data_IF_135502401524
#
_entry.id   IF_135502401524
#
_cell.length_a   1.000
_cell.length_b   1.000
_cell.length_c   1.000
_cell.angle_alpha   90.00
_cell.angle_beta   90.00
_cell.angle_gamma   90.00
#
_symmetry.space_group_name_H-M   'P 1'
#
loop_
_entity.id
_entity.type
_entity.pdbx_description
1 polymer ?
#
# COMPACT_ATOMS: atom_id res chain seq x y z
N UNK A 1 -8.27 -32.64 -4.87
CA UNK A 1 -7.44 -31.88 -5.81
C UNK A 1 -7.28 -30.46 -5.04
N UNK A 2 -6.74 -30.09 -4.27
CA UNK A 2 -6.76 -28.83 -3.60
C UNK A 2 -6.36 -27.50 -4.05
N UNK A 3 -7.17 -26.44 -4.10
CA UNK A 3 -7.21 -25.39 -5.15
C UNK A 3 -6.06 -24.46 -4.21
N UNK A 4 -5.20 -24.81 -4.93
CA UNK A 4 -3.60 -24.05 -4.64
C UNK A 4 -3.30 -22.65 -5.03
N UNK A 5 -4.58 -22.33 -5.68
CA UNK A 5 -3.87 -20.98 -7.04
C UNK A 5 -5.12 -19.40 -6.32
N UNK A 6 -4.58 -19.75 -4.53
CA UNK A 6 -5.61 -18.35 -4.11
C UNK A 6 -3.71 -17.61 -3.54
N UNK A 7 -3.44 -16.73 -4.86
CA UNK A 7 -2.71 -15.66 -3.83
C UNK A 7 -2.36 -14.74 -2.52
N UNK A 8 -1.39 -14.61 -2.14
CA UNK A 8 -1.50 -14.53 -0.70
C UNK A 8 -1.59 -13.02 -0.81
N UNK A 9 -1.82 -12.36 0.39
CA UNK A 9 -2.33 -11.09 0.35
C UNK A 9 -0.73 -10.03 -0.38
N UNK A 10 0.21 -10.40 0.33
CA UNK A 10 1.19 -9.72 -0.19
C UNK A 10 1.50 -10.06 -1.40
N UNK A 11 1.39 -11.21 -1.88
CA UNK A 11 2.10 -11.18 -3.47
C UNK A 11 0.85 -10.64 -4.27
N UNK A 12 -0.25 -10.34 -3.96
CA UNK A 12 -1.39 -9.38 -4.74
C UNK A 12 -0.71 -7.82 -4.64
N UNK A 13 -0.36 -7.19 -3.43
CA UNK A 13 0.41 -6.41 -2.74
C UNK A 13 1.44 -5.83 -4.43
N UNK A 14 2.38 -6.66 -4.42
CA UNK A 14 3.11 -7.01 -4.97
C UNK A 14 2.83 -7.06 -6.98
N UNK A 15 1.75 -7.73 -7.11
CA UNK A 15 1.30 -7.91 -8.31
C UNK A 15 0.42 -6.34 -8.84
N UNK A 16 0.43 -5.54 -7.84
CA UNK A 16 -1.07 -5.04 -8.07
C UNK A 16 0.15 -3.12 -8.03
N UNK A 17 1.09 -3.57 -7.44
CA UNK A 17 2.70 -2.73 -7.38
C UNK A 17 2.94 -2.89 -8.63
N UNK A 18 3.49 -4.04 -9.12
CA UNK A 18 4.28 -4.05 -10.63
C UNK A 18 2.90 -3.09 -12.04
N UNK A 19 1.75 -3.48 -11.82
CA UNK A 19 0.90 -3.15 -12.57
C UNK A 19 0.75 -1.69 -12.48
N UNK A 20 0.79 -1.25 -11.70
CA UNK A 20 0.62 0.31 -11.16
C UNK A 20 1.92 1.00 -11.64
N UNK A 21 3.19 0.78 -11.48
CA UNK A 21 4.16 1.09 -12.10
C UNK A 21 4.79 0.64 -13.54
N UNK A 22 4.11 -0.02 -13.70
CA UNK A 22 4.02 -0.18 -15.36
C UNK A 22 3.46 1.14 -16.36
N UNK A 23 1.83 1.18 -15.77
CA UNK A 23 1.03 2.10 -15.58
C UNK A 23 1.74 3.18 -15.99
N UNK A 24 2.44 4.24 -14.80
CA UNK A 24 2.97 5.47 -14.84
C UNK A 24 4.47 5.65 -15.81
N UNK A 25 5.03 4.24 -15.71
CA UNK A 25 6.19 4.08 -16.85
C UNK A 25 5.65 4.48 -18.52
N UNK A 26 4.37 3.61 -18.32
CA UNK A 26 4.09 3.87 -19.54
C UNK A 26 3.23 5.04 -20.34
N UNK A 27 2.74 5.66 -19.07
CA UNK A 27 2.18 7.37 -19.15
C UNK A 27 3.64 8.59 -19.25
N UNK A 28 4.51 8.47 -19.40
CA UNK A 28 5.73 8.82 -19.85
C UNK A 28 5.97 9.84 -18.44
N UNK A 29 5.68 9.49 -17.28
CA UNK A 29 5.55 10.49 -15.42
C UNK A 29 7.41 10.15 -15.61
N UNK A 30 7.95 11.00 -15.12
CA UNK A 30 9.74 11.32 -15.09
C UNK A 30 9.55 10.57 -13.60
N UNK A 31 11.15 9.64 -13.53
CA UNK A 31 11.13 8.70 -12.13
C UNK A 31 10.80 9.71 -10.97
N UNK A 32 11.01 10.82 -10.25
CA UNK A 32 10.80 10.73 -9.36
C UNK A 32 9.47 10.98 -9.05
N UNK A 33 8.40 11.64 -10.01
CA UNK A 33 7.39 11.32 -9.75
C UNK A 33 6.61 9.82 -9.57
N UNK A 34 6.98 8.75 -10.49
CA UNK A 34 6.63 7.70 -10.08
C UNK A 34 7.19 7.23 -8.90
N UNK A 35 8.49 7.52 -8.27
CA UNK A 35 8.49 7.45 -6.89
C UNK A 35 7.76 7.66 -6.01
N UNK A 36 7.58 8.91 -6.30
CA UNK A 36 6.46 9.63 -5.06
C UNK A 36 4.98 8.73 -5.22
N UNK A 37 4.24 8.69 -6.71
CA UNK A 37 3.72 8.28 -6.38
C UNK A 37 3.19 6.58 -5.73
N UNK A 38 4.87 5.61 -5.98
CA UNK A 38 4.69 4.36 -5.82
C UNK A 38 4.48 4.44 -3.80
N UNK A 39 5.57 5.48 -3.35
CA UNK A 39 5.33 6.26 -1.83
C UNK A 39 3.86 6.15 -1.59
N UNK A 40 2.67 7.12 -2.04
CA UNK A 40 1.80 7.13 -2.14
C UNK A 40 1.17 5.76 -2.41
N UNK A 41 1.20 4.91 -3.10
CA UNK A 41 0.57 3.76 -3.49
C UNK A 41 0.87 2.87 -2.12
N UNK A 42 1.76 2.35 -1.69
CA UNK A 42 2.34 1.48 -0.21
C UNK A 42 1.93 1.87 0.64
N UNK A 43 1.74 3.93 1.34
CA UNK A 43 0.81 3.74 2.07
C UNK A 43 -0.94 3.98 2.31
N UNK A 44 -1.66 4.29 1.10
CA UNK A 44 -2.37 4.10 1.06
C UNK A 44 -2.86 2.13 1.42
N UNK A 45 -2.07 2.08 0.96
CA UNK A 45 -2.09 0.28 1.09
C UNK A 45 -2.36 -0.14 2.29
N UNK A 46 -1.05 0.39 2.93
CA UNK A 46 -0.82 0.24 4.44
C UNK A 46 -2.32 0.76 5.16
N UNK A 47 -2.52 2.24 5.12
CA UNK A 47 -3.79 2.34 5.61
C UNK A 47 -4.94 1.77 5.51
N UNK A 48 -5.46 1.02 4.15
CA UNK A 48 -6.44 0.10 3.45
C UNK A 48 -6.48 -1.29 4.59
N UNK A 49 -5.48 -1.98 4.45
CA UNK A 49 -5.54 -3.19 4.45
C UNK A 49 -4.59 -3.67 5.81
N UNK A 50 -3.50 -3.18 6.41
CA UNK A 50 -2.62 -2.94 7.43
C UNK A 50 -3.17 -2.49 8.59
N UNK A 51 -3.48 -1.42 8.78
CA UNK A 51 -4.03 -0.30 9.68
C UNK A 51 -5.19 -1.08 10.70
N UNK A 52 -6.04 -1.30 9.93
CA UNK A 52 -7.20 -1.51 11.11
C UNK A 52 -7.01 -3.06 12.16
N UNK A 53 -5.65 -3.81 11.64
CA UNK A 53 -5.31 -4.84 12.28
C UNK A 53 -3.86 -5.15 13.03
N UNK A 54 -3.57 -3.74 12.80
CA UNK A 54 -2.52 -3.02 14.04
C UNK A 54 -3.03 -2.85 15.09
N UNK A 55 -1.99 -3.64 16.40
CA UNK A 55 -2.66 -3.08 17.39
C UNK A 55 -1.92 -1.89 17.77
N UNK A 56 -0.58 -1.28 17.29
CA UNK A 56 -0.11 0.20 17.41
C UNK A 56 -0.74 1.41 16.56
N UNK A 57 -0.99 2.03 17.18
CA UNK A 57 -0.93 3.27 16.01
C UNK A 57 -0.07 4.31 16.08
N UNK A 58 0.94 3.62 16.01
CA UNK A 58 2.10 4.39 15.55
C UNK A 58 2.90 3.41 14.21
N UNK A 59 2.33 4.02 13.37
CA UNK A 59 3.47 3.68 11.86
C UNK A 59 3.95 5.22 11.62
N UNK A 60 5.61 4.42 10.47
CA UNK A 60 6.03 5.53 10.40
C UNK A 60 7.10 5.27 8.99
N UNK A 61 6.97 6.04 8.10
CA UNK A 61 7.70 5.70 7.14
C UNK A 61 9.11 4.24 6.63
N UNK A 62 9.58 4.06 8.19
CA UNK A 62 10.10 2.14 8.09
C UNK A 62 9.00 1.07 8.30
N UNK A 63 7.63 1.52 8.79
CA UNK A 63 6.60 0.84 8.92
C UNK A 63 6.42 0.39 7.60
N UNK A 64 6.06 1.11 6.95
CA UNK A 64 5.65 1.08 4.94
C UNK A 64 6.84 0.48 4.62
N UNK A 65 7.49 0.60 4.47
CA UNK A 65 9.31 0.02 4.34
C UNK A 65 9.11 -1.84 4.91
N UNK A 66 8.92 -1.97 5.98
CA UNK A 66 8.46 -3.10 6.47
C UNK A 66 7.52 -3.98 5.80
N UNK A 67 6.42 -3.47 5.61
CA UNK A 67 5.52 -3.99 4.85
C UNK A 67 5.65 -4.28 3.98
N UNK A 68 6.68 -3.87 2.98
CA UNK A 68 6.61 -3.99 1.55
C UNK A 68 7.96 -5.03 1.47
N UNK A 69 8.82 -5.17 2.33
CA UNK A 69 10.30 -6.22 2.54
C UNK A 69 9.15 -7.57 2.96
N UNK A 70 9.06 -7.35 4.10
CA UNK A 70 7.71 -8.72 4.60
C UNK A 70 6.65 -8.97 3.16
N UNK A 71 6.55 -8.52 2.52
CA UNK A 71 5.57 -9.06 1.53
C UNK A 71 6.54 -9.68 0.13
N UNK A 72 7.70 -8.90 0.03
CA UNK A 72 8.97 -9.30 -1.02
C UNK A 72 9.14 -11.24 -0.61
N UNK A 73 9.52 -11.07 1.16
CA UNK A 73 9.79 -12.20 1.59
C UNK A 73 8.72 -13.15 1.77
N UNK A 74 7.91 -13.24 1.93
CA UNK A 74 7.10 -13.70 1.99
C UNK A 74 6.02 -14.40 0.73
N UNK A 75 6.56 -13.90 -0.59
CA UNK A 75 5.85 -14.15 -2.04
C UNK A 75 6.92 -15.53 -2.60
N UNK A 76 5.75 -16.74 -3.32
CA UNK A 76 6.33 -17.41 -3.81
C UNK A 76 7.63 -17.08 -5.06
N UNK A 77 8.52 -17.76 -5.15
CA UNK A 77 9.33 -18.09 -5.82
C UNK A 77 8.82 -17.46 -7.66
N UNK A 78 8.09 -18.42 -7.99
CA UNK A 78 7.53 -17.84 -8.47
C UNK A 78 6.33 -16.32 -9.10
N UNK A 79 6.65 -16.21 -8.40
CA UNK A 79 5.99 -14.56 -8.08
C UNK A 79 7.18 -13.63 -8.11
N UNK A 80 8.22 -13.76 -7.33
CA UNK A 80 9.44 -13.57 -7.53
C UNK A 80 9.69 -13.28 -9.14
N UNK A 81 9.78 -14.63 -9.54
CA UNK A 81 10.83 -14.35 -11.19
C UNK A 81 9.62 -13.66 -12.24
N UNK A 82 8.40 -13.55 -11.89
CA UNK A 82 7.31 -13.17 -13.08
C UNK A 82 7.59 -11.18 -12.45
N UNK A 83 7.76 -11.18 -11.59
CA UNK A 83 8.30 -9.65 -10.64
C UNK A 83 9.38 -9.18 -11.97
N UNK A 84 10.02 -9.59 -12.46
CA UNK A 84 11.05 -9.24 -13.00
C UNK A 84 12.01 -9.53 -12.16
N UNK A 85 13.41 -10.24 -12.73
CA UNK A 85 14.63 -10.86 -12.86
C UNK A 85 15.15 -9.57 -11.20
N UNK A 86 16.12 -10.19 -10.01
CA UNK A 86 16.50 -9.65 -8.97
C UNK A 86 16.92 -8.35 -9.11
N UNK A 87 17.10 -7.84 -10.35
CA UNK A 87 17.56 -6.41 -11.16
C UNK A 87 16.02 -5.39 -10.32
N UNK A 88 15.38 -5.60 -11.37
CA UNK A 88 13.80 -4.73 -11.34
C UNK A 88 13.28 -4.47 -10.02
N UNK A 89 13.45 -5.51 -9.03
CA UNK A 89 12.60 -5.41 -7.88
C UNK A 89 13.57 -5.27 -7.13
N UNK A 90 15.00 -5.04 -6.60
CA UNK A 90 16.03 -4.46 -6.00
C UNK A 90 16.12 -3.07 -6.57
N UNK A 91 15.93 -2.49 -7.81
CA UNK A 91 16.14 -1.65 -8.13
C UNK A 91 14.91 -0.58 -7.31
N UNK A 92 13.82 -1.33 -7.50
CA UNK A 92 12.28 -0.09 -6.86
C UNK A 92 12.25 -0.42 -5.92
N UNK A 93 12.75 -0.93 -4.71
CA UNK A 93 13.11 -1.43 -3.28
C UNK A 93 14.32 -0.04 -2.79
N UNK A 94 15.31 -0.05 -3.74
CA UNK A 94 16.06 0.81 -3.57
C UNK A 94 16.10 2.25 -3.54
N UNK A 95 15.24 2.81 -4.74
CA UNK A 95 14.95 3.88 -4.50
C UNK A 95 13.94 3.89 -3.98
N UNK A 96 12.35 2.95 -3.03
CA UNK A 96 11.62 3.36 -2.17
C UNK A 96 12.44 3.70 -0.61
N UNK A 97 13.61 2.91 -0.46
CA UNK A 97 14.49 3.39 0.65
C UNK A 97 15.06 4.47 0.64
N UNK A 98 15.94 4.98 -0.51
CA UNK A 98 16.58 6.07 -0.85
C UNK A 98 15.27 7.51 -0.08
N UNK A 99 14.30 6.96 -0.87
CA UNK A 99 12.87 7.99 -0.99
C UNK A 99 12.40 8.44 0.25
N UNK A 100 12.51 7.05 0.99
CA UNK A 100 11.65 7.51 2.74
C UNK A 100 13.11 8.25 3.69
N UNK A 101 14.26 8.05 3.42
CA UNK A 101 15.58 8.25 3.94
C UNK A 101 15.75 10.14 3.80
N UNK A 102 15.86 10.13 2.20
CA UNK A 102 16.48 11.56 1.78
C UNK A 102 15.04 12.64 1.60
N UNK A 103 13.71 11.72 1.86
CA UNK A 103 12.19 12.62 2.10
C UNK A 103 11.59 12.84 3.15
N UNK A 104 12.36 12.53 4.51
CA UNK A 104 12.04 12.27 5.87
C UNK A 104 10.58 12.65 5.93
N UNK A 105 10.81 14.35 6.28
CA UNK A 105 9.57 14.78 6.64
C UNK A 105 8.12 14.92 5.42
N UNK A 106 8.60 14.81 3.72
CA UNK A 106 7.25 14.59 3.29
C UNK A 106 6.83 13.12 3.50
N UNK A 107 7.72 11.98 3.05
CA UNK A 107 7.06 11.10 3.16
C UNK A 107 5.74 10.54 4.85
N UNK A 108 6.89 10.87 5.74
CA UNK A 108 5.59 11.03 6.80
C UNK A 108 4.17 11.84 6.62
N UNK A 109 4.76 13.24 6.44
CA UNK A 109 3.41 14.52 6.08
C UNK A 109 2.41 13.50 4.98
N UNK A 110 2.93 12.69 4.30
CA UNK A 110 1.62 12.16 3.42
C UNK A 110 0.92 10.70 3.81
N UNK A 111 1.76 10.39 4.86
CA UNK A 111 1.35 9.11 5.72
C UNK A 111 0.02 10.06 6.25
N UNK A 112 0.19 10.41 7.66
CA UNK A 112 -0.25 11.55 8.21
C UNK A 112 -1.72 12.53 7.68
N UNK A 113 -1.24 12.76 6.29
CA UNK A 113 -2.44 13.55 5.64
C UNK A 113 -3.71 12.34 5.48
N UNK A 114 -3.19 11.72 4.78
CA UNK A 114 -3.60 10.00 3.74
C UNK A 114 -4.03 9.30 4.91
N UNK A 115 -3.59 9.23 6.17
CA UNK A 115 -4.57 8.55 7.08
C UNK A 115 -5.09 9.36 8.35
N UNK A 116 -5.99 10.70 7.80
CA UNK A 116 -6.47 11.73 8.38
C UNK A 116 -7.42 11.40 7.85
N UNK A 117 -7.61 11.39 5.96
CA UNK A 117 -8.57 11.35 5.38
C UNK A 117 -9.26 10.15 5.34
N UNK A 118 -8.52 8.52 5.26
CA UNK A 118 -8.82 7.62 5.57
C UNK A 118 -9.95 7.42 6.89
N UNK A 119 -9.36 8.06 8.37
CA UNK A 119 -10.50 7.96 9.50
C UNK A 119 -11.56 9.02 9.34
N UNK A 120 -11.48 10.01 8.63
CA UNK A 120 -12.49 11.01 8.55
C UNK A 120 -13.69 10.17 7.35
N UNK A 121 -13.10 9.69 6.33
CA UNK A 121 -14.09 8.55 5.44
C UNK A 121 -14.85 7.43 6.31
N UNK A 122 -14.59 6.84 7.35
CA UNK A 122 -14.49 5.67 7.76
C UNK A 122 -15.76 5.96 9.11
N UNK A 123 -15.55 7.53 9.64
CA UNK A 123 -16.44 8.05 10.71
C UNK A 123 -17.30 8.26 10.01
N UNK A 124 -17.38 9.08 8.37
CA UNK A 124 -18.38 9.21 8.30
C UNK A 124 -19.35 7.91 7.35
N UNK A 125 -18.46 7.11 7.25
CA UNK A 125 -19.81 5.77 6.53
C UNK A 125 -20.45 5.27 7.69
N UNK A 126 -19.85 5.21 8.65
CA UNK A 126 -20.61 4.82 9.85
C UNK A 126 -21.60 5.43 10.63
N UNK A 127 -21.43 6.49 10.23
CA UNK A 127 -22.75 7.80 10.76
C UNK A 127 -23.78 7.67 9.60
N UNK A 128 -23.40 7.27 7.96
CA UNK A 128 -24.39 7.19 7.47
C UNK A 128 -25.04 5.62 7.40
N UNK A 129 -24.46 4.70 8.18
CA UNK A 129 -25.07 3.13 8.14
C UNK A 129 -25.72 3.64 9.32
N UNK A 130 -25.76 4.35 10.51
CA UNK A 130 -26.20 4.30 11.84
C UNK A 130 -27.34 5.02 11.27
N UNK A 131 -27.62 6.17 10.50
CA UNK A 131 -28.57 7.09 10.35
C UNK A 131 -29.61 6.09 9.54
N UNK A 132 -29.46 5.39 8.56
CA UNK A 132 -30.02 4.44 7.68
C UNK A 132 -30.69 3.82 8.55
N UNK A 133 -29.99 2.91 9.07
CA UNK A 133 -30.21 1.76 10.74
C UNK A 133 -31.31 2.24 11.58
N UNK A 134 -31.64 3.53 11.95
CA UNK A 134 -32.49 4.39 12.53
C UNK A 134 -33.98 4.67 11.76
N UNK A 135 -33.59 5.04 10.23
CA UNK A 135 -34.74 5.12 9.17
C UNK A 135 -35.59 3.82 9.12
N UNK A 136 -35.18 2.76 9.16
CA UNK A 136 -35.63 1.27 9.04
C UNK A 136 -36.38 0.92 10.17
N UNK A 137 -36.00 1.58 11.11
CA UNK A 137 -36.76 0.66 12.54
C UNK A 137 -38.21 1.43 12.99
N UNK A 138 -37.75 2.73 11.94
CA UNK A 138 -39.22 3.95 12.58
C UNK A 138 -40.50 3.47 11.23
N UNK A 139 -39.99 2.60 10.40
CA UNK A 139 -41.38 2.18 9.22
C UNK A 139 -41.12 0.54 9.85
#
# INVERSE_FOLDING_TARGET
MKNTDALSREEKLLLLLQMFIERLKKSGFSQDKIIRYIWLFCVGYYIKYYLPQSKTDLADRFTIISMLSNALKSSSPRIIQHLGYEHEITFFFRFMIHYAIDNEEEAENIYREERVKYEKAVLLNQVVAARRKRKKRRI
#
